data_IF_232497657892
#
_entry.id   IF_232497657892
#
_cell.length_a   1.000
_cell.length_b   1.000
_cell.length_c   1.000
_cell.angle_alpha   90.00
_cell.angle_beta   90.00
_cell.angle_gamma   90.00
#
_symmetry.space_group_name_H-M   'P 1'
#
loop_
_entity.id
_entity.type
_entity.pdbx_description
1 polymer ?
#
# COMPACT_ATOMS: atom_id res chain seq x y z
N UNK A 1 3.95 7.82 -15.68
CA UNK A 1 4.72 7.76 -13.90
C UNK A 1 5.26 9.05 -13.78
N UNK A 2 5.82 10.20 -14.63
CA UNK A 2 6.19 11.42 -13.86
C UNK A 2 5.32 11.95 -13.68
N UNK A 3 4.06 12.18 -13.90
CA UNK A 3 3.25 13.25 -13.24
C UNK A 3 2.33 13.10 -12.26
N UNK A 4 2.52 11.64 -11.74
CA UNK A 4 1.93 10.67 -10.54
C UNK A 4 2.84 10.87 -9.41
N UNK A 5 4.10 11.14 -10.05
CA UNK A 5 5.30 11.01 -9.05
C UNK A 5 5.76 12.91 -8.36
N UNK A 6 5.05 13.82 -9.33
CA UNK A 6 4.84 15.18 -8.80
C UNK A 6 4.10 15.54 -8.40
N UNK A 7 2.71 14.42 -8.49
CA UNK A 7 1.51 15.41 -7.74
C UNK A 7 1.55 14.72 -6.45
N UNK A 8 2.04 13.36 -6.57
CA UNK A 8 2.50 12.75 -5.04
C UNK A 8 3.30 13.18 -4.35
N UNK A 9 4.67 14.19 -4.50
CA UNK A 9 5.29 15.07 -4.01
C UNK A 9 4.43 16.45 -3.65
N UNK A 10 3.98 16.87 -4.46
CA UNK A 10 2.96 18.14 -4.14
C UNK A 10 2.37 18.01 -2.91
N UNK A 11 1.18 16.80 -3.33
CA UNK A 11 0.42 16.19 -2.14
C UNK A 11 0.97 16.27 -0.65
N UNK A 12 2.30 15.39 -0.56
CA UNK A 12 2.90 15.12 0.65
C UNK A 12 3.52 16.11 1.07
N UNK A 13 4.47 16.98 0.69
CA UNK A 13 4.75 18.38 0.91
C UNK A 13 3.21 19.42 1.49
N UNK A 14 2.76 19.25 0.74
CA UNK A 14 1.57 20.16 1.39
C UNK A 14 1.06 19.75 2.83
N UNK A 15 0.76 18.26 2.59
CA UNK A 15 -0.12 17.72 4.08
C UNK A 15 0.84 17.74 5.16
N UNK A 16 2.57 17.77 5.25
CA UNK A 16 3.39 17.48 5.79
C UNK A 16 3.27 19.10 6.42
N UNK A 17 2.98 20.65 5.42
CA UNK A 17 3.07 21.89 6.18
C UNK A 17 1.71 22.27 6.85
N UNK A 18 0.89 21.61 6.48
CA UNK A 18 -0.71 21.65 7.54
C UNK A 18 -0.27 20.98 8.57
N UNK A 19 0.10 19.78 8.90
CA UNK A 19 0.01 19.23 10.14
C UNK A 19 1.13 19.78 10.95
N UNK A 20 2.44 20.20 10.65
CA UNK A 20 3.49 20.35 11.08
C UNK A 20 3.85 22.03 11.00
N UNK A 21 2.91 22.36 12.06
CA UNK A 21 3.00 23.72 12.20
C UNK A 21 3.25 24.38 13.15
N UNK A 22 4.33 23.82 14.10
CA UNK A 22 4.87 24.06 15.64
C UNK A 22 5.76 23.45 15.86
N UNK A 23 6.80 23.50 16.17
CA UNK A 23 8.65 23.25 16.58
C UNK A 23 7.91 22.08 17.69
N UNK A 24 8.06 20.78 17.40
CA UNK A 24 8.53 19.49 18.37
C UNK A 24 9.07 19.14 19.72
N UNK A 25 9.66 20.31 19.66
CA UNK A 25 10.95 20.88 20.94
C UNK A 25 10.59 21.75 21.60
N UNK A 26 9.85 22.53 21.13
CA UNK A 26 9.89 23.46 22.03
C UNK A 26 8.13 24.23 21.97
N UNK A 27 7.31 23.98 21.12
CA UNK A 27 6.02 24.53 20.73
C UNK A 27 6.00 25.84 19.45
N UNK A 28 7.02 26.46 19.46
CA UNK A 28 7.05 28.01 18.97
C UNK A 28 7.04 27.50 17.38
N UNK A 29 6.83 28.64 16.83
CA UNK A 29 6.16 28.49 14.95
C UNK A 29 7.28 27.63 14.17
N UNK A 30 6.76 26.97 12.96
CA UNK A 30 7.96 26.21 12.20
C UNK A 30 7.72 27.16 10.92
N UNK A 31 8.62 27.74 10.98
CA UNK A 31 8.76 28.91 9.43
C UNK A 31 9.11 27.88 8.20
N UNK A 32 8.14 27.91 7.26
CA UNK A 32 8.96 27.46 5.68
C UNK A 32 10.20 28.19 5.67
N UNK A 33 11.29 27.71 5.05
CA UNK A 33 12.68 27.62 4.16
C UNK A 33 12.61 26.88 2.77
N UNK A 34 13.63 27.32 2.65
CA UNK A 34 14.65 26.34 0.98
C UNK A 34 13.03 25.89 0.27
N UNK A 35 12.72 26.72 -0.32
CA UNK A 35 10.82 26.72 -1.36
C UNK A 35 9.72 25.70 -0.59
N UNK A 36 9.77 25.74 0.59
CA UNK A 36 9.25 24.36 1.00
C UNK A 36 9.56 23.43 1.62
N UNK A 37 10.80 22.66 1.10
CA UNK A 37 11.35 21.60 1.48
C UNK A 37 12.19 21.56 2.76
N UNK A 38 11.92 22.70 3.94
CA UNK A 38 12.17 22.02 5.30
C UNK A 38 11.43 23.58 5.70
N UNK A 39 11.43 22.99 7.52
CA UNK A 39 10.72 24.30 8.00
C UNK A 39 11.90 24.28 9.24
N UNK A 40 12.28 25.61 9.57
CA UNK A 40 12.89 26.35 10.57
C UNK A 40 12.27 27.03 11.66
N UNK A 41 12.33 26.24 13.30
CA UNK A 41 11.77 27.05 14.51
C UNK A 41 12.10 28.42 14.11
N UNK A 42 10.99 29.20 14.73
CA UNK A 42 10.89 30.49 15.00
C UNK A 42 11.83 31.22 15.94
N UNK A 43 11.99 30.22 16.84
CA UNK A 43 13.01 29.93 18.64
C UNK A 43 13.92 30.54 18.41
N UNK A 44 14.46 31.47 18.36
CA UNK A 44 15.92 32.18 18.27
C UNK A 44 17.12 30.90 19.19
N UNK A 45 16.79 30.74 20.34
CA UNK A 45 16.96 29.66 21.45
C UNK A 45 17.28 28.46 20.91
N UNK A 46 15.98 28.11 20.40
CA UNK A 46 15.80 26.47 19.69
C UNK A 46 16.33 26.33 18.27
N UNK A 47 16.20 27.30 17.18
CA UNK A 47 16.47 26.87 15.68
C UNK A 47 16.61 25.73 15.75
N UNK A 48 15.92 24.34 15.67
CA UNK A 48 15.76 23.24 15.20
C UNK A 48 15.55 23.35 13.42
N UNK A 49 15.86 22.61 12.93
CA UNK A 49 15.25 22.28 11.40
C UNK A 49 14.45 21.03 11.82
N UNK A 50 12.96 21.10 10.85
CA UNK A 50 12.32 20.03 10.46
C UNK A 50 12.32 19.98 8.90
N UNK A 51 11.93 18.36 9.00
CA UNK A 51 11.79 18.21 7.16
C UNK A 51 10.58 17.09 7.33
N UNK A 52 10.31 17.13 6.21
CA UNK A 52 9.06 16.13 5.65
C UNK A 52 9.21 14.99 6.31
N UNK A 53 7.70 14.30 7.12
CA UNK A 53 8.13 13.09 7.46
C UNK A 53 7.73 12.05 5.98
N UNK A 54 8.64 10.99 6.50
CA UNK A 54 7.99 10.15 5.73
C UNK A 54 8.02 8.51 6.71
N UNK A 55 6.58 7.95 6.11
CA UNK A 55 6.85 6.84 7.46
C UNK A 55 7.11 5.60 6.45
N UNK A 56 8.14 4.55 6.71
CA UNK A 56 8.40 3.43 6.01
C UNK A 56 6.86 2.03 6.42
N UNK A 57 6.77 1.47 5.19
CA UNK A 57 5.66 0.35 5.83
C UNK A 57 6.34 -0.38 4.63
N UNK A 58 6.53 -1.82 5.17
CA UNK A 58 6.71 -2.99 4.73
C UNK A 58 5.06 -3.16 3.66
N UNK A 59 5.09 -4.14 2.67
CA UNK A 59 4.29 -4.75 1.83
C UNK A 59 4.66 -6.20 1.47
N UNK A 60 4.38 -7.40 2.11
CA UNK A 60 5.09 -8.51 1.74
C UNK A 60 3.88 -9.46 0.61
N UNK A 61 4.46 -10.23 -0.26
CA UNK A 61 3.57 -11.24 -0.74
C UNK A 61 4.42 -12.45 0.07
N UNK A 62 3.45 -13.28 0.31
CA UNK A 62 3.69 -14.43 1.15
C UNK A 62 3.82 -15.38 0.48
N UNK A 63 4.40 -16.74 -0.15
CA UNK A 63 4.55 -17.52 -0.91
C UNK A 63 5.14 -18.80 0.04
N UNK A 64 3.83 -19.64 -0.25
CA UNK A 64 4.13 -20.97 -0.13
C UNK A 64 4.81 -21.79 -1.36
N UNK A 65 6.03 -22.02 -1.52
CA UNK A 65 6.61 -22.78 -2.72
C UNK A 65 6.19 -24.35 -3.05
N UNK A 66 6.09 -25.01 -2.28
CA UNK A 66 5.83 -26.14 -2.37
C UNK A 66 4.35 -26.26 -3.02
N UNK A 67 3.77 -25.85 -2.47
CA UNK A 67 1.98 -25.53 -2.87
C UNK A 67 1.68 -24.70 -4.13
N UNK A 68 2.47 -24.20 -4.72
CA UNK A 68 2.66 -23.21 -5.49
C UNK A 68 1.47 -22.15 -5.31
N UNK A 69 1.15 -21.79 -4.11
CA UNK A 69 0.43 -20.48 -3.65
C UNK A 69 0.90 -19.33 -3.26
N UNK A 70 0.17 -18.07 -2.52
CA UNK A 70 0.40 -17.06 -2.58
C UNK A 70 -0.77 -16.78 -1.26
N UNK A 71 -0.46 -16.01 -0.20
CA UNK A 71 -0.73 -15.70 1.37
C UNK A 71 -1.89 -14.29 0.64
N UNK A 72 -3.19 -14.36 0.51
CA UNK A 72 -3.52 -12.63 0.50
C UNK A 72 -4.45 -12.79 1.76
N UNK A 73 -4.61 -11.60 1.92
CA UNK A 73 -5.80 -10.62 3.00
C UNK A 73 -6.57 -9.97 2.55
N UNK A 74 -7.72 -9.74 3.44
CA UNK A 74 -8.85 -8.76 3.23
C UNK A 74 -9.17 -8.12 4.16
N UNK A 75 -9.30 -6.85 4.29
CA UNK A 75 -9.48 -5.92 5.32
C UNK A 75 -10.76 -5.46 5.29
N UNK A 76 -11.68 -5.21 6.17
CA UNK A 76 -13.08 -4.77 6.25
C UNK A 76 -13.35 -3.50 5.85
N UNK A 77 -11.85 -2.40 5.79
CA UNK A 77 -12.70 -1.12 5.42
C UNK A 77 -12.06 -1.16 3.94
N UNK A 78 -11.79 -2.38 2.84
CA UNK A 78 -11.40 -2.43 1.73
C UNK A 78 -13.02 -2.37 1.02
N UNK A 79 -12.80 -2.68 -0.22
CA UNK A 79 -13.43 -2.71 -1.34
C UNK A 79 -14.47 -3.95 -1.33
N UNK A 80 -15.39 -4.65 -0.72
CA UNK A 80 -16.14 -5.65 -0.43
C UNK A 80 -15.08 -6.99 -1.69
N UNK A 81 -14.54 -8.08 -1.17
CA UNK A 81 -13.67 -8.60 -1.83
C UNK A 81 -12.55 -8.72 -2.47
N UNK A 82 -11.62 -7.29 -2.25
CA UNK A 82 -10.53 -6.97 -3.08
C UNK A 82 -9.17 -8.14 -1.43
N UNK A 83 -8.86 -8.94 -2.37
CA UNK A 83 -7.57 -9.45 -1.74
C UNK A 83 -6.56 -8.69 -1.71
N UNK A 84 -5.54 -8.97 -1.12
CA UNK A 84 -3.97 -7.55 -1.16
C UNK A 84 -2.95 -8.61 -0.35
N UNK A 85 -1.74 -8.02 -0.63
CA UNK A 85 -0.55 -8.49 0.15
C UNK A 85 -0.86 -7.85 1.65
N UNK A 86 0.22 -8.25 2.56
CA UNK A 86 0.16 -8.02 3.85
C UNK A 86 0.70 -6.58 4.01
N UNK A 87 0.51 -5.63 5.10
CA UNK A 87 1.40 -4.70 4.79
C UNK A 87 1.59 -3.74 6.40
N UNK A 88 2.32 -3.44 7.03
CA UNK A 88 2.28 -2.71 8.26
C UNK A 88 3.34 -1.88 8.57
N UNK A 89 3.59 -1.51 9.56
CA UNK A 89 4.89 -0.25 9.53
C UNK A 89 5.95 -0.44 10.48
N UNK A 90 7.08 -0.05 10.23
CA UNK A 90 8.28 -0.46 11.29
C UNK A 90 8.67 0.34 12.25
N UNK A 91 8.76 -0.85 12.98
CA UNK A 91 9.16 0.16 14.57
C UNK A 91 10.49 0.66 14.76
N UNK A 92 10.67 1.49 15.76
CA UNK A 92 12.08 2.00 15.99
C UNK A 92 12.61 0.78 16.18
N UNK A 93 14.12 0.28 15.64
CA UNK A 93 15.05 -0.27 15.85
C UNK A 93 14.77 -1.75 15.19
N UNK A 94 13.72 -1.95 14.18
CA UNK A 94 13.68 -2.82 13.24
C UNK A 94 14.24 -2.87 11.76
N UNK A 95 14.70 -4.22 11.52
CA UNK A 95 14.95 -3.62 10.17
C UNK A 95 13.54 -4.09 9.26
N UNK A 96 13.63 -3.98 7.98
CA UNK A 96 13.07 -4.00 7.36
C UNK A 96 12.44 -5.33 7.01
N UNK A 97 13.09 -6.46 7.31
CA UNK A 97 13.25 -7.88 7.21
C UNK A 97 12.48 -8.38 8.35
N UNK A 98 12.74 -8.22 9.15
CA UNK A 98 12.09 -7.89 10.92
C UNK A 98 10.80 -7.87 10.45
N UNK A 99 10.40 -6.42 10.31
CA UNK A 99 8.99 -5.89 10.28
C UNK A 99 8.06 -6.34 9.09
N UNK A 100 8.70 -7.15 7.76
CA UNK A 100 8.00 -7.59 7.35
C UNK A 100 7.51 -9.73 7.78
N UNK A 101 8.59 -10.09 9.05
CA UNK A 101 8.63 -11.49 9.85
C UNK A 101 7.45 -11.03 10.87
N UNK A 102 7.60 -10.25 11.62
CA UNK A 102 6.47 -9.23 12.65
C UNK A 102 5.16 -9.16 12.25
N UNK A 103 5.21 -8.61 11.00
CA UNK A 103 4.01 -7.96 10.28
C UNK A 103 3.14 -9.45 10.16
N UNK A 104 3.57 -10.30 9.51
CA UNK A 104 3.44 -11.76 8.40
C UNK A 104 2.51 -12.40 10.17
N UNK A 105 3.39 -12.79 11.02
CA UNK A 105 2.91 -13.50 12.21
C UNK A 105 1.21 -12.65 13.08
N UNK A 106 1.95 -11.79 13.32
CA UNK A 106 0.95 -11.23 14.24
C UNK A 106 -0.56 -11.05 13.27
N UNK A 107 -0.83 -10.56 11.88
CA UNK A 107 -1.71 -10.38 11.26
C UNK A 107 -2.07 -11.96 10.77
N UNK A 108 -1.06 -13.30 10.68
CA UNK A 108 -2.02 -13.86 10.02
C UNK A 108 -1.31 -15.54 10.78
N UNK A 109 -0.31 -15.06 11.90
CA UNK A 109 0.55 -16.83 12.26
C UNK A 109 1.28 -16.99 11.42
N UNK A 110 1.38 -16.73 10.36
CA UNK A 110 2.32 -17.16 9.39
C UNK A 110 3.65 -16.93 9.63
N UNK A 111 4.62 -17.91 10.28
CA UNK A 111 5.83 -17.86 10.10
C UNK A 111 6.82 -17.74 8.87
N UNK A 112 7.64 -16.64 9.07
CA UNK A 112 8.37 -16.54 7.44
C UNK A 112 9.56 -16.62 7.75
N UNK A 113 10.18 -17.12 6.53
CA UNK A 113 11.90 -17.63 6.22
C UNK A 113 12.51 -16.32 5.82
N UNK A 114 12.82 -16.61 4.39
CA UNK A 114 13.71 -15.50 3.78
C UNK A 114 12.92 -14.69 3.29
N UNK A 115 13.10 -12.98 3.49
CA UNK A 115 12.32 -11.87 2.90
C UNK A 115 13.50 -11.54 1.75
N UNK A 116 12.91 -11.32 0.59
CA UNK A 116 13.68 -10.62 -0.83
C UNK A 116 12.40 -9.28 -0.85
N UNK A 117 13.72 -8.45 -1.17
CA UNK A 117 13.39 -7.09 -1.46
C UNK A 117 13.02 -6.84 -3.07
N UNK A 118 11.78 -6.46 -3.37
CA UNK A 118 11.23 -6.13 -4.98
C UNK A 118 11.31 -5.19 -5.63
N UNK A 119 10.76 -4.13 -4.60
CA UNK A 119 10.46 -2.50 -5.26
C UNK A 119 10.41 -1.89 -4.03
N UNK A 120 10.02 -0.26 -4.12
CA UNK A 120 9.71 0.05 -3.17
C UNK A 120 8.50 1.59 -4.61
N UNK A 121 7.80 1.96 -3.24
CA UNK A 121 7.05 2.93 -3.91
C UNK A 121 6.74 3.91 -3.10
N UNK A 122 6.45 5.45 -3.29
CA UNK A 122 5.97 6.58 -2.60
C UNK A 122 4.52 6.50 -2.56
N UNK A 123 3.96 6.47 -1.21
CA UNK A 123 2.31 6.38 -1.20
C UNK A 123 2.24 7.54 -0.11
N UNK A 124 1.72 8.73 -0.87
CA UNK A 124 1.11 9.98 -0.39
C UNK A 124 -0.01 9.61 0.40
N UNK A 125 -0.45 8.78 -0.50
CA UNK A 125 -2.54 8.75 -0.61
C UNK A 125 -3.06 8.32 1.09
N UNK A 126 -2.24 8.15 1.81
CA UNK A 126 -2.45 8.07 3.47
C UNK A 126 -3.48 8.63 3.84
N UNK A 127 -4.10 8.70 5.17
CA UNK A 127 -5.18 9.59 5.79
C UNK A 127 -4.79 10.46 5.92
N UNK A 128 -5.80 11.35 6.08
CA UNK A 128 -5.09 12.93 6.27
C UNK A 128 -4.16 13.58 7.58
N UNK A 129 -4.01 12.70 8.07
CA UNK A 129 -3.12 12.85 9.42
C UNK A 129 -1.78 12.92 9.23
N UNK A 130 -1.15 11.95 7.57
CA UNK A 130 0.02 11.13 7.06
C UNK A 130 0.54 11.79 6.01
N UNK A 131 1.71 12.74 6.01
CA UNK A 131 2.20 12.89 5.06
C UNK A 131 2.48 12.18 3.91
N UNK A 132 3.16 11.42 4.01
CA UNK A 132 3.78 10.11 2.73
C UNK A 132 4.10 8.91 3.86
N UNK A 133 3.91 7.48 3.31
CA UNK A 133 3.99 6.46 2.99
C UNK A 133 5.14 6.25 1.81
N UNK A 134 6.16 5.57 2.41
CA UNK A 134 6.77 4.83 1.69
C UNK A 134 6.67 3.25 1.72
N UNK A 135 6.11 2.76 0.74
CA UNK A 135 5.62 1.03 0.52
C UNK A 135 6.88 0.65 0.36
N UNK A 136 7.67 -0.38 0.70
CA UNK A 136 8.58 -1.33 0.53
C UNK A 136 8.20 -2.63 0.15
N UNK A 137 8.28 -2.96 -1.07
CA UNK A 137 7.75 -4.40 -1.23
C UNK A 137 8.80 -5.70 -1.26
N UNK A 138 8.13 -6.49 -0.70
CA UNK A 138 8.92 -8.21 -0.35
C UNK A 138 8.08 -9.41 -1.43
N UNK A 139 9.12 -9.80 -1.16
CA UNK A 139 8.74 -11.41 -1.28
C UNK A 139 9.14 -11.95 0.17
N UNK A 140 7.58 -12.47 0.77
CA UNK A 140 8.99 -13.69 2.18
C UNK A 140 7.95 -14.76 1.75
N UNK A 141 8.93 -16.37 2.27
CA UNK A 141 8.68 -17.52 1.63
C UNK A 141 8.62 -18.01 3.18
N UNK A 142 7.17 -18.95 3.11
CA UNK A 142 6.89 -19.58 4.27
C UNK A 142 7.22 -20.59 4.97
N UNK A 143 7.51 -20.49 6.61
CA UNK A 143 7.94 -21.60 7.18
C UNK A 143 6.89 -22.59 7.65
N UNK A 144 5.54 -21.64 8.08
CA UNK A 144 4.70 -22.75 8.64
C UNK A 144 3.24 -22.28 7.48
N UNK A 145 2.53 -23.07 7.33
CA UNK A 145 1.35 -22.96 6.70
C UNK A 145 -0.41 -22.50 7.33
N UNK A 146 -0.25 -23.33 8.42
CA UNK A 146 -1.70 -22.57 9.68
C UNK A 146 -2.23 -21.43 10.07
N UNK A 147 -3.26 -20.95 9.21
CA UNK A 147 -3.45 -19.34 9.19
C UNK A 147 -4.23 -19.62 10.27
N UNK A 148 -3.87 -18.25 11.25
CA UNK A 148 -4.10 -17.94 12.20
C UNK A 148 -4.68 -16.09 12.24
N UNK A 149 -5.95 -16.15 11.97
CA UNK A 149 -6.09 -14.59 11.52
C UNK A 149 -6.66 -13.54 12.78
N UNK A 150 -5.81 -12.42 12.74
CA UNK A 150 -6.39 -11.35 13.97
C UNK A 150 -7.46 -10.62 13.63
N UNK A 151 -8.55 -10.89 13.28
CA UNK A 151 -9.83 -10.34 13.58
C UNK A 151 -9.86 -9.01 13.89
N UNK A 152 -9.29 -8.43 14.60
CA UNK A 152 -9.27 -6.75 14.95
C UNK A 152 -8.08 -6.27 13.76
N UNK A 153 -7.67 -6.81 13.11
CA UNK A 153 -7.00 -5.73 11.61
C UNK A 153 -7.51 -6.48 10.40
N UNK A 154 -7.42 -7.74 9.80
CA UNK A 154 -7.97 -8.20 8.99
C UNK A 154 -9.13 -9.02 9.09
N UNK A 155 -10.16 -8.75 8.33
CA UNK A 155 -11.75 -9.70 7.92
C UNK A 155 -11.35 -11.25 7.67
N UNK A 156 -10.15 -11.31 6.63
CA UNK A 156 -9.87 -12.76 6.34
C UNK A 156 -8.63 -13.08 5.69
N UNK A 157 -7.92 -14.05 5.66
CA UNK A 157 -6.68 -14.25 5.25
C UNK A 157 -6.40 -15.40 4.56
N UNK A 158 -6.25 -15.82 2.95
CA UNK A 158 -6.15 -17.29 2.68
C UNK A 158 -5.13 -17.56 1.69
N UNK A 159 -4.49 -18.54 1.14
CA UNK A 159 -3.88 -19.19 0.27
C UNK A 159 -4.61 -19.18 -1.04
N UNK A 160 -4.25 -18.67 -2.02
CA UNK A 160 -4.60 -18.34 -3.12
C UNK A 160 -3.70 -19.21 -4.21
N UNK A 161 -4.00 -20.45 -5.23
CA UNK A 161 -3.27 -20.75 -5.96
C UNK A 161 -2.71 -19.71 -6.56
N UNK A 162 -1.81 -20.08 -7.52
CA UNK A 162 -1.30 -18.70 -8.64
C UNK A 162 -2.21 -19.10 -9.82
N UNK A 163 -2.73 -20.08 -10.25
CA UNK A 163 -3.64 -20.39 -11.13
C UNK A 163 -4.88 -18.88 -10.56
N UNK A 164 -5.76 -19.46 -9.65
CA UNK A 164 -6.52 -18.58 -9.22
C UNK A 164 -5.91 -16.60 -9.37
N UNK A 165 -4.98 -16.22 -9.19
CA UNK A 165 -4.04 -15.10 -8.23
C UNK A 165 -4.16 -14.79 -9.90
N UNK A 166 -3.60 -15.51 -11.76
CA UNK A 166 -3.75 -14.75 -12.75
C UNK A 166 -5.03 -14.61 -13.39
N UNK A 167 -6.39 -15.64 -12.99
CA UNK A 167 -7.60 -15.36 -12.67
C UNK A 167 -7.60 -13.70 -12.91
N UNK A 168 -7.71 -13.92 -11.49
CA UNK A 168 -8.35 -12.26 -10.63
C UNK A 168 -7.48 -11.06 -11.15
N UNK A 169 -6.10 -11.38 -12.06
CA UNK A 169 -5.42 -9.77 -12.81
C UNK A 169 -6.07 -10.07 -14.18
N UNK A 170 -6.59 -10.78 -14.74
CA UNK A 170 -6.99 -10.96 -16.29
C UNK A 170 -8.42 -10.30 -16.17
N UNK A 171 -9.65 -10.12 -15.07
CA UNK A 171 -10.71 -9.40 -14.94
C UNK A 171 -10.03 -7.81 -14.92
N UNK A 172 -11.14 -7.10 -16.41
CA UNK A 172 -11.68 -5.83 -16.55
C UNK A 172 -12.07 -5.31 -15.71
N UNK A 173 -12.53 -5.75 -14.69
CA UNK A 173 -13.77 -5.00 -13.71
C UNK A 173 -12.44 -3.70 -12.47
N UNK A 174 -11.15 -3.75 -12.92
CA UNK A 174 -10.45 -2.80 -12.32
C UNK A 174 -10.19 -1.61 -13.43
N UNK A 175 -10.76 -1.55 -14.72
CA UNK A 175 -10.79 -0.50 -15.72
C UNK A 175 -12.12 -0.29 -15.84
N UNK A 176 -13.06 -1.01 -15.41
CA UNK A 176 -14.65 -0.54 -14.96
C UNK A 176 -14.55 0.11 -14.01
N UNK A 177 -13.88 0.08 -12.99
CA UNK A 177 -14.20 1.07 -11.51
C UNK A 177 -13.11 2.20 -11.62
N UNK A 178 -12.02 1.98 -12.32
CA UNK A 178 -10.97 2.92 -12.72
C UNK A 178 -11.83 4.18 -13.64
N UNK A 179 -12.97 4.17 -14.31
CA UNK A 179 -13.08 5.07 -15.44
C UNK A 179 -14.30 5.70 -14.69
N UNK A 180 -15.18 4.84 -13.93
CA UNK A 180 -15.91 5.14 -12.85
C UNK A 180 -15.47 6.28 -12.23
N UNK A 181 -14.30 6.34 -11.45
CA UNK A 181 -13.77 7.34 -10.42
C UNK A 181 -13.12 8.02 -10.91
N UNK A 182 -12.57 7.96 -12.52
CA UNK A 182 -11.75 8.88 -13.47
C UNK A 182 -13.25 9.91 -13.50
N UNK A 183 -14.16 9.58 -14.45
CA UNK A 183 -15.46 10.12 -14.55
C UNK A 183 -16.07 11.15 -13.37
N UNK A 184 -16.39 10.77 -12.06
CA UNK A 184 -16.22 11.06 -10.78
C UNK A 184 -15.00 12.52 -10.66
N UNK A 185 -14.38 12.08 -11.07
CA UNK A 185 -13.12 13.24 -10.95
C UNK A 185 -13.23 14.36 -11.57
N UNK A 186 -13.35 13.87 -13.08
CA UNK A 186 -13.50 14.93 -14.09
C UNK A 186 -14.92 15.55 -13.97
N UNK A 187 -15.76 15.20 -13.19
CA UNK A 187 -16.89 15.90 -13.03
C UNK A 187 -17.44 17.18 -11.73
N UNK A 188 -16.18 16.27 -10.56
CA UNK A 188 -15.89 17.60 -9.47
C UNK A 188 -14.89 18.73 -10.20
N UNK A 189 -13.89 18.30 -10.80
CA UNK A 189 -13.24 19.55 -11.50
C UNK A 189 -13.82 20.35 -12.23
N UNK A 190 -15.10 19.88 -13.19
CA UNK A 190 -15.81 20.85 -14.06
C UNK A 190 -16.79 21.12 -13.19
N UNK A 191 -17.14 21.51 -12.05
CA UNK A 191 -18.01 21.91 -11.36
C UNK A 191 -19.75 21.33 -11.43
N UNK A 192 -19.50 20.44 -10.77
CA UNK A 192 -21.60 20.40 -10.65
C UNK A 192 -21.90 21.51 -10.35
N UNK A 193 -22.94 21.89 -11.79
CA UNK A 193 -24.49 22.20 -11.11
C UNK A 193 -24.86 21.63 -9.72
N UNK A 194 -25.83 22.07 -9.06
CA UNK A 194 -26.54 21.47 -7.87
C UNK A 194 -28.03 21.33 -8.97
N UNK A 195 -28.10 19.88 -9.42
CA UNK A 195 -29.79 19.51 -9.38
C UNK A 195 -29.63 19.07 -10.83
N UNK A 196 -29.30 17.66 -11.24
CA UNK A 196 -30.17 16.97 -12.29
C UNK A 196 -29.67 15.54 -11.61
N UNK A 197 -31.02 14.66 -11.26
CA UNK A 197 -30.90 13.25 -10.66
C UNK A 197 -30.95 12.66 -12.01
N UNK A 198 -29.68 11.80 -13.03
CA UNK A 198 -29.88 11.15 -13.79
C UNK A 198 -29.82 9.56 -13.07
N UNK A 199 -31.05 8.52 -13.21
CA UNK A 199 -31.46 7.35 -13.25
C UNK A 199 -31.71 7.47 -14.14
N UNK A 200 -31.19 6.75 -15.12
CA UNK A 200 -31.37 6.06 -16.05
C UNK A 200 -30.49 5.33 -16.84
N UNK A 201 -30.51 4.16 -17.28
CA UNK A 201 -29.37 4.17 -18.15
C UNK A 201 -27.93 3.00 -17.94
N UNK A 202 -27.65 2.14 -16.83
CA UNK A 202 -26.85 0.81 -16.97
C UNK A 202 -27.40 -0.27 -16.75
N UNK A 203 -27.59 -0.75 -18.13
CA UNK A 203 -28.54 -2.29 -18.39
C UNK A 203 -26.75 -3.19 -18.06
N UNK A 204 -26.56 -3.18 -16.38
CA UNK A 204 -25.28 -4.53 -16.59
C UNK A 204 -26.11 -5.81 -16.84
N UNK A 205 -25.09 -6.02 -18.13
CA UNK A 205 -25.22 -7.97 -18.05
C UNK A 205 -24.83 -8.31 -16.69
N UNK A 206 -25.24 -8.87 -15.90
CA UNK A 206 -25.11 -9.86 -14.89
C UNK A 206 -24.14 -11.01 -15.27
N UNK A 207 -22.86 -10.83 -15.42
CA UNK A 207 -21.72 -11.67 -15.27
C UNK A 207 -21.58 -11.64 -13.50
N UNK A 208 -21.52 -12.84 -13.30
CA UNK A 208 -21.41 -13.06 -11.30
C UNK A 208 -20.03 -12.43 -11.42
N UNK A 209 -19.63 -11.75 -10.12
CA UNK A 209 -18.75 -10.81 -10.14
C UNK A 209 -17.37 -12.02 -9.53
N UNK A 210 -16.82 -11.50 -10.29
CA UNK A 210 -15.32 -12.06 -10.01
C UNK A 210 -15.62 -12.71 -8.71
N UNK A 211 -15.12 -13.71 -7.73
CA UNK A 211 -14.82 -14.10 -6.77
C UNK A 211 -13.86 -13.49 -5.78
N UNK A 212 -12.61 -13.30 -6.84
CA UNK A 212 -12.00 -12.29 -5.76
C UNK A 212 -11.43 -10.76 -6.82
N UNK A 213 -11.24 -10.19 -6.53
CA UNK A 213 -10.09 -9.12 -7.52
C UNK A 213 -8.78 -8.31 -6.42
N UNK A 214 -7.92 -7.91 -7.26
CA UNK A 214 -6.60 -7.53 -6.36
C UNK A 214 -6.68 -5.78 -6.97
N UNK A 215 -5.44 -5.42 -5.84
CA UNK A 215 -5.22 -4.04 -6.47
C UNK A 215 -4.52 -3.56 -7.70
N UNK A 216 -4.94 -2.48 -8.07
CA UNK A 216 -4.61 -2.58 -9.45
C UNK A 216 -3.27 -1.93 -10.02
N UNK A 217 -2.91 -2.37 -11.59
CA UNK A 217 -1.66 -1.40 -11.63
C UNK A 217 -1.00 -0.65 -11.47
N UNK A 218 -1.47 0.35 -10.77
CA UNK A 218 -0.38 1.52 -9.86
C UNK A 218 0.08 0.80 -8.77
N UNK A 219 -0.60 -0.05 -8.29
CA UNK A 219 -0.48 -0.55 -6.46
C UNK A 219 0.51 -1.35 -6.65
N UNK A 220 2.00 -0.98 -5.98
CA UNK A 220 3.07 -1.70 -5.21
C UNK A 220 2.80 -3.30 -4.76
N UNK A 221 1.32 -3.48 -4.41
CA UNK A 221 0.60 -4.81 -4.27
C UNK A 221 0.71 -5.35 -5.50
N UNK A 222 -0.23 -4.69 -6.38
CA UNK A 222 -0.73 -5.44 -8.22
C UNK A 222 0.84 -6.04 -8.32
N UNK A 223 2.39 -5.12 -8.71
CA UNK A 223 3.29 -5.07 -9.18
C UNK A 223 3.76 -6.68 -8.28
N UNK A 224 3.61 -6.66 -7.04
CA UNK A 224 4.25 -7.95 -6.55
C UNK A 224 3.28 -8.53 -6.96
N UNK A 225 2.54 -9.14 -6.93
CA UNK A 225 1.02 -10.22 -7.12
C UNK A 225 1.35 -10.71 -8.76
N UNK A 226 1.68 -9.41 -9.56
CA UNK A 226 1.66 -9.66 -11.46
C UNK A 226 2.92 -10.52 -11.39
N UNK A 227 4.35 -10.11 -11.05
CA UNK A 227 5.51 -10.49 -11.16
C UNK A 227 5.80 -11.56 -10.55
N UNK A 228 5.20 -11.99 -8.96
CA UNK A 228 4.94 -13.55 -8.79
C UNK A 228 4.48 -14.58 -9.79
N UNK A 229 2.90 -13.96 -10.24
CA UNK A 229 1.82 -14.58 -11.01
C UNK A 229 2.73 -14.82 -12.55
N UNK A 230 3.24 -14.42 -12.99
CA UNK A 230 3.70 -14.23 -14.14
C UNK A 230 5.24 -14.70 -14.68
N UNK A 231 6.17 -13.78 -13.68
CA UNK A 231 7.58 -14.14 -13.82
C UNK A 231 7.99 -15.27 -12.89
N UNK A 232 7.59 -15.21 -12.02
CA UNK A 232 8.10 -16.34 -10.69
C UNK A 232 8.84 -15.72 -9.89
N UNK A 233 8.43 -15.83 -8.75
CA UNK A 233 9.56 -15.19 -7.45
C UNK A 233 10.77 -15.42 -8.01
N UNK A 234 11.80 -14.16 -7.45
CA UNK A 234 13.52 -14.22 -7.88
C UNK A 234 14.13 -15.55 -7.46
N UNK A 235 14.52 -16.53 -7.93
CA UNK A 235 15.62 -17.32 -7.49
C UNK A 235 16.32 -17.13 -7.00
N UNK A 236 16.71 -17.86 -5.91
CA UNK A 236 17.77 -17.45 -4.54
C UNK A 236 18.72 -18.08 -4.98
N UNK A 237 20.08 -17.16 -5.46
CA UNK A 237 21.42 -18.09 -5.20
C UNK A 237 21.61 -19.09 -4.24
N UNK A 238 21.95 -20.17 -4.55
CA UNK A 238 22.13 -21.37 -3.53
C UNK A 238 23.21 -21.16 -2.37
N UNK A 239 23.97 -20.18 -1.88
CA UNK A 239 24.61 -19.66 -1.24
C UNK A 239 24.49 -19.40 0.00
N UNK A 240 23.00 -18.97 0.25
CA UNK A 240 22.34 -18.24 1.76
C UNK A 240 21.46 -19.37 2.30
N UNK A 241 21.56 -20.36 2.42
CA UNK A 241 20.81 -21.23 3.19
C UNK A 241 21.30 -21.52 4.67
N UNK A 242 22.21 -21.32 4.80
CA UNK A 242 22.96 -21.33 6.18
C UNK A 242 23.04 -19.97 7.09
N UNK A 243 22.33 -19.50 6.93
CA UNK A 243 22.14 -18.09 7.71
C UNK A 243 20.84 -18.19 8.87
#
# INVERSE_FOLDING_TARGET
MGELAIAGHARALLEWHNTAKFCGACGAKAVPTEAGTRKQCSNESCKKRIYPRVDPVVIMLVIDKENDRALLSRQSRFVPRMWSCLAGFIEPGESLEEAVRRETWEETGIEVGQVIYHSSQPWPVGPNTMPCQLMVGFFAYAKSLDIHVDKKELEDAQWHSREDVKKALTFAEYEKAQRSSALKVNQICKGAERGQSTSSDLSVESEEPAPMFVPGPYAIAHHLISSWAFEGAPKVPSSFSNL
#
